data_IF_693683813805
#
_entry.id   IF_693683813805
#
_cell.length_a   1.000
_cell.length_b   1.000
_cell.length_c   1.000
_cell.angle_alpha   90.00
_cell.angle_beta   90.00
_cell.angle_gamma   90.00
#
_symmetry.space_group_name_H-M   'P 1'
#
loop_
_entity.id
_entity.type
_entity.pdbx_description
1 polymer ?
#
# COMPACT_ATOMS: atom_id res chain seq x y z
N UNK A 1 10.76 27.60 18.30
CA UNK A 1 9.95 26.55 17.71
C UNK A 1 11.15 26.15 16.85
N UNK A 2 12.52 25.12 17.27
CA UNK A 2 13.32 24.99 16.21
C UNK A 2 13.68 24.01 16.72
N UNK A 3 13.98 22.95 17.73
CA UNK A 3 15.00 22.08 17.83
C UNK A 3 13.86 20.22 17.09
N UNK A 4 12.52 20.49 16.95
CA UNK A 4 11.55 19.45 16.66
C UNK A 4 11.62 19.61 15.19
N UNK A 5 11.58 20.71 14.17
CA UNK A 5 12.10 21.38 13.14
C UNK A 5 12.99 20.19 12.26
N UNK A 6 14.10 20.80 13.03
CA UNK A 6 15.38 20.71 12.70
C UNK A 6 15.80 19.29 12.65
N UNK A 7 14.93 18.84 13.52
CA UNK A 7 15.36 16.99 13.79
C UNK A 7 14.49 16.16 12.78
N UNK A 8 13.59 16.80 12.38
CA UNK A 8 12.63 16.37 11.73
C UNK A 8 13.29 16.44 10.19
N UNK A 9 13.52 17.49 9.28
CA UNK A 9 14.25 17.53 8.12
C UNK A 9 16.09 16.68 8.33
N UNK A 10 16.59 16.44 9.37
CA UNK A 10 17.53 15.34 9.51
C UNK A 10 17.37 13.78 9.21
N UNK A 11 16.10 13.80 9.79
CA UNK A 11 15.62 12.42 9.07
C UNK A 11 15.03 12.28 8.26
N UNK A 12 14.17 13.48 7.45
CA UNK A 12 14.08 13.53 6.21
C UNK A 12 14.91 13.34 5.36
N UNK A 13 15.95 14.20 5.19
CA UNK A 13 17.27 14.36 4.47
C UNK A 13 18.18 13.05 4.82
N UNK A 14 18.01 12.41 5.82
CA UNK A 14 18.66 10.66 5.69
C UNK A 14 17.87 9.65 5.23
N UNK A 15 16.82 9.97 5.26
CA UNK A 15 15.89 8.96 4.00
C UNK A 15 15.19 7.65 5.34
N UNK A 16 15.38 8.30 6.88
CA UNK A 16 15.17 7.14 7.68
C UNK A 16 13.31 7.08 7.91
N UNK A 17 12.57 8.71 7.41
CA UNK A 17 11.39 8.64 7.97
C UNK A 17 11.08 7.74 6.58
N UNK A 18 11.43 7.55 5.66
CA UNK A 18 10.27 6.91 4.68
C UNK A 18 10.55 4.71 5.16
N UNK A 19 12.20 5.11 6.10
CA UNK A 19 11.99 3.75 6.44
C UNK A 19 11.13 3.08 7.85
N UNK A 20 10.88 4.01 8.30
CA UNK A 20 10.02 4.08 9.48
C UNK A 20 8.64 4.24 8.98
N UNK A 21 8.40 4.41 7.73
CA UNK A 21 6.97 4.87 7.96
C UNK A 21 6.60 3.47 7.00
N UNK A 22 7.86 2.82 6.56
CA UNK A 22 7.68 1.30 5.64
C UNK A 22 7.15 0.42 6.61
N UNK A 23 8.49 0.51 7.54
CA UNK A 23 7.85 -0.56 9.09
C UNK A 23 7.18 -0.50 9.34
N UNK A 24 6.20 0.66 9.58
CA UNK A 24 4.77 0.79 10.44
C UNK A 24 4.07 0.41 9.18
N UNK A 25 4.23 0.41 7.95
CA UNK A 25 2.94 0.04 7.27
C UNK A 25 3.33 -1.33 6.98
N UNK A 26 4.47 -2.66 7.01
CA UNK A 26 4.57 -3.85 7.42
C UNK A 26 3.95 -4.15 8.42
N UNK A 27 3.91 -3.71 9.98
CA UNK A 27 3.39 -3.98 11.18
C UNK A 27 1.75 -4.24 11.22
N UNK A 28 1.67 -2.65 10.44
CA UNK A 28 -0.32 -2.69 10.18
C UNK A 28 -0.43 -3.41 9.57
N UNK A 29 -0.08 -3.83 8.26
CA UNK A 29 -0.04 -5.10 7.34
C UNK A 29 -0.28 -6.72 8.26
N UNK A 30 0.42 -7.00 8.75
CA UNK A 30 1.02 -7.83 9.91
C UNK A 30 -0.17 -8.33 10.87
N UNK A 31 -0.51 -7.10 11.53
CA UNK A 31 -1.48 -6.93 12.70
C UNK A 31 -3.03 -7.28 11.82
N UNK A 32 -3.10 -6.44 11.05
CA UNK A 32 -4.65 -6.79 9.94
C UNK A 32 -4.66 -8.22 9.41
N UNK A 33 -3.68 -8.75 9.14
CA UNK A 33 -3.22 -10.73 8.73
C UNK A 33 -3.54 -11.11 9.70
N UNK A 34 -3.51 -10.87 10.79
CA UNK A 34 -3.81 -11.95 12.02
C UNK A 34 -5.13 -12.15 12.04
N UNK A 35 -5.36 -10.88 12.65
CA UNK A 35 -7.04 -10.05 12.77
C UNK A 35 -7.97 -10.48 11.77
N UNK A 36 -7.63 -10.19 10.60
CA UNK A 36 -8.91 -10.34 9.96
C UNK A 36 -8.23 -11.74 8.50
N UNK A 37 -9.70 -13.28 9.07
CA UNK A 37 -9.63 -13.65 8.28
C UNK A 37 -9.94 -14.18 6.51
N UNK A 38 -10.90 -13.28 6.35
CA UNK A 38 -11.47 -12.73 5.15
C UNK A 38 -10.83 -12.98 3.75
N UNK A 39 -10.55 -13.74 2.89
CA UNK A 39 -9.54 -14.14 1.63
C UNK A 39 -9.91 -13.00 0.83
N UNK A 40 -10.80 -12.31 0.39
CA UNK A 40 -10.81 -11.42 -0.56
C UNK A 40 -10.20 -9.88 0.32
N UNK A 41 -10.79 -9.83 1.27
CA UNK A 41 -10.22 -8.67 2.02
C UNK A 41 -8.65 -8.58 2.44
N UNK A 42 -8.25 -9.70 2.43
CA UNK A 42 -6.14 -10.13 2.50
C UNK A 42 -6.00 -9.65 1.12
N UNK A 43 -6.43 -10.13 0.35
CA UNK A 43 -5.68 -9.71 -0.74
C UNK A 43 -5.72 -8.20 -1.45
N UNK A 44 -7.17 -7.81 -1.27
CA UNK A 44 -6.78 -6.50 -1.11
C UNK A 44 -6.04 -5.51 -0.73
N UNK A 45 -6.39 -5.68 1.03
CA UNK A 45 -4.85 -5.24 1.65
C UNK A 45 -3.51 -5.36 1.44
N UNK A 46 -3.30 -6.52 0.76
CA UNK A 46 -1.64 -7.03 0.44
C UNK A 46 -1.48 -6.02 -0.35
N UNK A 47 -2.38 -5.81 -1.80
CA UNK A 47 -1.57 -4.97 -2.76
C UNK A 47 -1.75 -3.86 -2.71
N UNK A 48 -2.71 -3.17 -1.99
CA UNK A 48 -2.56 -2.16 -1.09
C UNK A 48 -1.40 -1.41 -0.34
N UNK A 49 -1.02 -2.25 0.35
CA UNK A 49 0.17 -2.61 1.32
C UNK A 49 1.73 -2.63 0.20
N UNK A 50 1.65 -3.28 -0.42
CA UNK A 50 2.47 -3.46 -1.57
C UNK A 50 2.67 -2.10 -2.64
N UNK A 51 1.64 -1.29 -3.25
CA UNK A 51 2.06 -0.19 -3.68
C UNK A 51 2.15 1.09 -2.91
N UNK A 52 1.50 0.98 -1.39
CA UNK A 52 2.26 2.52 -0.24
C UNK A 52 3.77 1.99 -0.47
N UNK A 53 4.36 0.48 -0.01
CA UNK A 53 5.52 -0.02 -0.25
C UNK A 53 6.61 0.61 -0.71
N UNK A 54 5.74 0.41 -2.33
CA UNK A 54 6.83 1.04 -3.27
C UNK A 54 6.92 2.40 -3.50
N UNK A 55 6.10 3.56 -3.47
CA UNK A 55 5.94 4.68 -2.79
C UNK A 55 6.64 5.19 -2.30
N UNK A 56 6.67 4.67 -0.87
CA UNK A 56 7.65 4.84 0.39
C UNK A 56 9.05 4.74 -0.16
N UNK A 57 9.63 3.28 -0.56
CA UNK A 57 10.57 2.83 -1.61
C UNK A 57 11.00 3.90 -2.73
N UNK A 58 10.11 4.66 -3.28
CA UNK A 58 9.78 5.93 -4.54
C UNK A 58 10.83 6.72 -3.63
N UNK A 59 9.70 7.56 -3.02
CA UNK A 59 10.73 8.41 -2.02
C UNK A 59 11.88 8.37 -0.78
N UNK A 60 12.29 7.03 -0.30
CA UNK A 60 13.33 7.08 0.32
C UNK A 60 14.72 7.01 -0.96
N UNK A 61 14.54 6.33 -2.39
CA UNK A 61 15.31 6.78 -3.30
C UNK A 61 15.57 8.48 -3.91
N UNK A 62 14.54 8.58 -3.54
CA UNK A 62 14.12 10.47 -4.20
C UNK A 62 15.46 10.88 -3.30
N UNK A 63 15.02 10.99 -1.63
CA UNK A 63 15.99 11.22 -1.15
C UNK A 63 17.02 11.46 -0.51
N UNK A 64 17.41 9.74 -0.90
CA UNK A 64 18.98 9.35 -0.67
C UNK A 64 19.71 9.80 -2.45
N UNK A 65 19.04 10.31 -3.24
CA UNK A 65 19.42 10.87 -4.51
C UNK A 65 19.88 9.83 -5.58
N UNK A 66 18.96 8.84 -5.45
CA UNK A 66 18.91 7.56 -6.44
C UNK A 66 18.81 8.09 -7.88
N UNK A 67 19.14 7.54 -8.76
CA UNK A 67 18.63 8.33 -10.21
C UNK A 67 17.40 8.14 -10.60
N UNK A 68 16.37 8.09 -11.57
CA UNK A 68 15.57 8.66 -11.68
C UNK A 68 14.80 7.58 -12.52
N UNK A 69 16.05 6.46 -12.89
CA UNK A 69 15.34 4.90 -12.76
C UNK A 69 14.75 3.90 -12.37
N UNK A 70 15.73 4.25 -11.07
CA UNK A 70 14.88 3.52 -9.59
C UNK A 70 13.93 3.94 -9.36
N UNK A 71 13.50 5.39 -9.42
CA UNK A 71 12.49 6.10 -9.05
C UNK A 71 11.23 5.46 -9.75
N UNK A 72 11.36 5.66 -10.61
CA UNK A 72 10.42 5.07 -11.95
C UNK A 72 10.08 3.77 -11.75
N UNK A 73 11.06 2.95 -11.62
CA UNK A 73 11.01 1.38 -11.34
C UNK A 73 10.11 1.23 -9.84
N UNK A 74 10.27 1.91 -8.87
CA UNK A 74 9.45 1.88 -7.61
C UNK A 74 7.99 2.37 -7.81
N UNK A 75 8.10 3.60 -8.91
CA UNK A 75 6.93 4.21 -9.24
C UNK A 75 5.46 3.38 -9.78
N UNK A 76 6.20 2.66 -10.91
CA UNK A 76 5.67 1.74 -11.87
C UNK A 76 5.53 0.73 -11.15
N UNK A 77 5.90 -0.08 -10.34
CA UNK A 77 5.62 -1.27 -9.07
C UNK A 77 4.27 -0.69 -8.62
N UNK A 78 4.44 0.03 -8.07
CA UNK A 78 3.55 0.88 -7.01
C UNK A 78 1.93 1.16 -7.78
N UNK A 79 2.30 1.65 -8.94
CA UNK A 79 0.76 1.66 -9.79
C UNK A 79 0.32 0.04 -10.17
N UNK A 80 1.22 -0.70 -10.72
CA UNK A 80 0.82 -1.98 -11.28
C UNK A 80 0.07 -2.57 -10.22
N UNK A 81 0.62 -2.34 -8.47
CA UNK A 81 0.08 -3.20 -7.30
C UNK A 81 -1.21 -2.56 -7.11
N UNK A 82 -1.27 -1.41 -7.29
CA UNK A 82 -2.70 -0.11 -7.28
C UNK A 82 -3.93 -0.86 -7.98
N UNK A 83 -3.28 -1.10 -9.47
CA UNK A 83 -4.24 -0.88 -10.45
C UNK A 83 -4.71 -3.25 -10.58
N UNK A 84 -3.77 -3.80 -9.79
CA UNK A 84 -3.87 -5.50 -9.46
C UNK A 84 -5.21 -5.17 -8.60
N UNK A 85 -5.28 -4.16 -7.62
CA UNK A 85 -6.01 -4.16 -6.26
C UNK A 85 -7.40 -3.77 -7.10
N UNK A 86 -7.17 -2.88 -8.04
CA UNK A 86 -8.67 -1.78 -8.15
C UNK A 86 -9.67 -3.27 -8.98
N UNK A 87 -8.89 -3.75 -10.20
CA UNK A 87 -9.28 -4.76 -10.92
C UNK A 87 -9.80 -6.07 -9.58
N UNK A 88 -9.35 -6.26 -8.97
CA UNK A 88 -9.62 -8.01 -7.96
C UNK A 88 -10.83 -6.73 -7.14
N UNK A 89 -11.10 -5.51 -6.59
CA UNK A 89 -12.26 -4.87 -6.09
C UNK A 89 -13.57 -4.85 -7.54
N UNK A 90 -13.17 -4.77 -8.75
CA UNK A 90 -14.25 -4.64 -9.42
C UNK A 90 -14.75 -5.90 -9.97
N UNK A 91 -13.80 -7.01 -10.10
CA UNK A 91 -14.48 -8.28 -10.10
C UNK A 91 -14.99 -9.51 -8.97
N UNK A 92 -15.14 -8.37 -7.92
CA UNK A 92 -15.74 -9.10 -6.50
C UNK A 92 -17.08 -8.32 -6.54
N UNK A 93 -17.19 -6.83 -7.39
CA UNK A 93 -18.51 -6.12 -7.46
C UNK A 93 -19.70 -7.02 -8.24
N UNK A 94 -19.07 -7.49 -9.52
CA UNK A 94 -19.66 -8.30 -10.35
C UNK A 94 -20.41 -9.64 -10.60
N UNK A 95 -20.25 -10.19 -9.16
CA UNK A 95 -20.60 -10.95 -8.82
C UNK A 95 -21.86 -10.88 -7.79
N UNK A 96 -22.66 -10.52 -8.67
CA UNK A 96 -24.61 -10.15 -7.87
C UNK A 96 -25.13 -11.76 -7.53
N UNK A 97 -25.38 -11.42 -6.58
CA UNK A 97 -26.03 -13.21 -5.49
C UNK A 97 -27.43 -12.93 -6.58
N UNK A 98 -27.65 -14.13 -7.19
CA UNK A 98 -29.00 -14.81 -7.66
C UNK A 98 -30.09 -14.41 -7.17
N UNK A 99 -30.78 -13.94 -7.09
CA UNK A 99 -32.05 -13.61 -6.30
C UNK A 99 -33.05 -14.53 -5.83
N UNK A 100 -33.22 -14.80 -4.69
CA UNK A 100 -33.91 -16.01 -4.34
C UNK A 100 -35.18 -16.39 -5.39
N UNK A 101 -34.87 -17.69 -5.31
CA UNK A 101 -36.61 -18.54 -6.33
C UNK A 101 -37.61 -17.79 -5.66
N UNK A 102 -38.43 -17.44 -6.16
CA UNK A 102 -39.96 -16.90 -6.41
C UNK A 102 -40.42 -17.80 -5.39
N UNK A 103 -41.17 -17.41 -3.92
CA UNK A 103 -42.24 -18.30 -3.84
C UNK A 103 -43.17 -18.90 -4.78
N UNK A 104 -43.17 -20.15 -4.83
CA UNK A 104 -44.41 -20.93 -5.82
C UNK A 104 -45.60 -20.66 -5.43
N UNK A 105 -46.71 -20.01 -5.89
CA UNK A 105 -48.16 -19.66 -6.01
C UNK A 105 -48.43 -21.39 -6.10
#
# INVERSE_FOLDING_TARGET
MDGLTDWLDAIAASGRLAEIAMAVLVAELALFLFVYRAPAARRTLVFNTASGLALMAALRAALIGHGALVIAGFLSLGFAMHLAELWFRHRAFTKTPEPPPSPRD
#
